data_IF_455094678805
#
_entry.id   IF_455094678805
#
_cell.length_a   1.000
_cell.length_b   1.000
_cell.length_c   1.000
_cell.angle_alpha   90.00
_cell.angle_beta   90.00
_cell.angle_gamma   90.00
#
_symmetry.space_group_name_H-M   'P 1'
#
loop_
_entity.id
_entity.type
_entity.pdbx_description
1 polymer ?
#
# COMPACT_ATOMS: atom_id res chain seq x y z
N UNK A 1 -15.11 -25.72 16.61
CA UNK A 1 -15.17 -24.65 15.34
C UNK A 1 -16.61 -23.53 16.27
N UNK A 2 -16.53 -22.21 16.26
CA UNK A 2 -17.68 -21.13 16.06
C UNK A 2 -17.14 -20.46 15.06
N UNK A 3 -17.94 -19.93 14.30
CA UNK A 3 -17.94 -19.26 12.76
C UNK A 3 -17.23 -18.16 12.94
N UNK A 4 -16.68 -17.85 12.07
CA UNK A 4 -15.86 -15.96 11.95
C UNK A 4 -17.45 -15.30 11.97
N UNK A 5 -17.60 -14.10 12.82
CA UNK A 5 -18.00 -13.22 13.06
C UNK A 5 -18.21 -12.43 11.82
N UNK A 6 -19.17 -12.23 10.86
CA UNK A 6 -19.25 -11.26 9.87
C UNK A 6 -19.32 -10.07 10.03
N UNK A 7 -18.53 -9.11 9.67
CA UNK A 7 -18.67 -7.78 9.90
C UNK A 7 -20.20 -7.22 9.38
N UNK A 8 -20.15 -6.01 9.36
CA UNK A 8 -21.65 -5.75 9.41
C UNK A 8 -21.79 -5.32 8.06
N UNK A 9 -22.73 -5.89 7.10
CA UNK A 9 -23.29 -5.51 5.99
C UNK A 9 -23.23 -4.02 5.75
N UNK A 10 -22.57 -3.30 5.36
CA UNK A 10 -22.86 -2.00 5.29
C UNK A 10 -23.62 -2.21 4.13
N UNK A 11 -25.16 -2.18 3.45
CA UNK A 11 -25.98 -1.72 2.85
C UNK A 11 -25.20 0.14 1.89
N UNK A 12 -24.90 -0.38 0.55
CA UNK A 12 -24.76 1.01 -0.46
C UNK A 12 -25.95 1.20 -0.28
N UNK A 13 -26.49 2.46 0.16
CA UNK A 13 -27.52 3.03 -0.32
C UNK A 13 -26.90 3.29 -1.47
N UNK A 14 -27.59 2.88 -3.30
CA UNK A 14 -27.28 3.27 -4.04
C UNK A 14 -27.18 4.83 -4.17
N UNK A 15 -26.09 5.55 -4.09
CA UNK A 15 -25.89 7.02 -4.66
C UNK A 15 -26.57 6.97 -6.39
N UNK A 16 -27.64 7.54 -6.41
CA UNK A 16 -28.03 8.14 -7.43
C UNK A 16 -27.11 8.77 -8.37
N UNK A 17 -26.62 7.62 -9.65
CA UNK A 17 -26.13 7.81 -10.13
C UNK A 17 -26.22 8.71 -11.85
N UNK A 18 -27.03 9.99 -11.29
CA UNK A 18 -27.39 10.40 -12.21
C UNK A 18 -26.16 10.97 -13.16
N UNK A 19 -26.45 11.01 -14.56
CA UNK A 19 -25.29 10.90 -14.99
C UNK A 19 -25.00 12.33 -15.12
N UNK A 20 -23.66 13.28 -14.90
CA UNK A 20 -22.98 14.65 -14.67
C UNK A 20 -23.11 14.91 -15.73
N UNK A 21 -24.19 15.04 -16.78
CA UNK A 21 -23.73 15.06 -18.25
C UNK A 21 -24.95 16.65 -18.67
N UNK A 22 -25.50 17.28 -18.05
CA UNK A 22 -25.83 19.08 -17.42
C UNK A 22 -25.41 19.45 -17.10
N UNK A 23 -23.85 20.18 -17.27
CA UNK A 23 -23.37 21.15 -16.87
C UNK A 23 -22.58 21.77 -17.55
N UNK A 24 -22.33 21.69 -19.09
CA UNK A 24 -21.46 22.25 -20.00
C UNK A 24 -22.35 22.87 -20.35
N UNK A 25 -23.55 23.84 -20.44
CA UNK A 25 -24.36 24.80 -20.88
C UNK A 25 -24.09 25.47 -19.68
N UNK A 26 -23.80 26.26 -19.38
CA UNK A 26 -23.66 27.43 -17.95
C UNK A 26 -25.30 28.19 -17.94
N UNK A 27 -25.62 28.20 -19.25
CA UNK A 27 -26.93 29.15 -19.51
C UNK A 27 -27.82 28.10 -19.99
N UNK A 28 -28.86 28.01 -18.86
CA UNK A 28 -30.33 26.80 -19.77
C UNK A 28 -30.62 27.27 -20.88
N UNK A 29 -30.80 26.40 -21.87
CA UNK A 29 -31.26 26.66 -23.02
C UNK A 29 -32.66 27.34 -23.02
N UNK A 30 -33.27 27.21 -21.89
CA UNK A 30 -34.77 28.25 -21.99
C UNK A 30 -33.64 29.80 -21.28
N UNK A 31 -33.00 30.01 -20.63
CA UNK A 31 -31.84 31.25 -20.71
C UNK A 31 -31.65 31.43 -21.71
N UNK A 32 -31.09 31.11 -22.68
CA UNK A 32 -30.57 31.82 -23.78
C UNK A 32 -31.70 32.32 -25.05
N UNK A 33 -32.68 31.31 -24.58
CA UNK A 33 -34.10 31.61 -25.73
C UNK A 33 -34.61 33.51 -25.03
N UNK A 34 -34.72 33.11 -23.70
CA UNK A 34 -35.26 34.67 -23.34
C UNK A 34 -34.13 35.21 -23.74
N UNK A 35 -33.52 35.49 -23.54
CA UNK A 35 -32.05 36.07 -23.73
C UNK A 35 -32.09 36.58 -25.11
N UNK A 36 -32.28 36.08 -25.76
CA UNK A 36 -32.28 36.17 -27.72
C UNK A 36 -33.75 36.91 -28.18
N UNK A 37 -34.69 36.45 -27.16
CA UNK A 37 -35.80 36.65 -27.31
C UNK A 37 -36.10 38.56 -26.70
N UNK A 38 -35.28 38.61 -25.55
CA UNK A 38 -35.17 40.16 -25.26
C UNK A 38 -34.25 41.02 -25.75
N UNK A 39 -33.28 40.51 -26.48
CA UNK A 39 -32.24 41.47 -26.83
C UNK A 39 -32.96 41.26 -28.51
N UNK A 40 -34.06 40.43 -29.14
CA UNK A 40 -34.68 40.55 -30.34
C UNK A 40 -35.83 42.22 -30.24
N UNK A 41 -36.70 41.54 -29.07
CA UNK A 41 -36.86 43.13 -28.55
C UNK A 41 -36.91 43.88 -28.68
N UNK A 42 -35.77 44.08 -27.73
CA UNK A 42 -34.99 45.57 -28.07
C UNK A 42 -34.48 46.30 -28.49
N UNK A 43 -34.26 44.96 -29.53
CA UNK A 43 -33.88 45.60 -31.05
C UNK A 43 -34.74 46.19 -31.67
N UNK A 44 -35.88 45.33 -32.15
CA UNK A 44 -37.15 45.79 -32.51
C UNK A 44 -37.58 47.15 -32.00
N UNK A 45 -37.26 47.30 -30.72
CA UNK A 45 -38.07 48.47 -29.95
C UNK A 45 -37.35 49.75 -30.60
N UNK A 46 -35.79 49.13 -30.45
CA UNK A 46 -35.18 50.53 -30.68
C UNK A 46 -34.81 50.68 -32.78
N UNK A 47 -35.21 49.60 -33.61
CA UNK A 47 -35.95 49.90 -34.55
C UNK A 47 -37.11 50.67 -34.71
N UNK A 48 -38.13 50.14 -34.38
CA UNK A 48 -39.59 50.92 -34.31
C UNK A 48 -39.37 52.18 -34.15
N UNK A 49 -38.66 52.48 -32.76
CA UNK A 49 -38.54 53.72 -32.37
C UNK A 49 -37.80 54.91 -32.74
N UNK A 50 -36.50 54.30 -33.55
CA UNK A 50 -35.79 54.80 -34.68
C UNK A 50 -36.69 55.32 -36.16
N UNK A 51 -37.76 54.52 -36.27
CA UNK A 51 -38.42 54.65 -38.04
C UNK A 51 -39.60 55.37 -37.41
N UNK A 52 -40.11 55.52 -36.47
CA UNK A 52 -41.28 56.45 -35.73
C UNK A 52 -40.49 57.78 -35.28
N UNK A 53 -39.61 58.00 -35.15
CA UNK A 53 -39.06 59.04 -34.70
C UNK A 53 -37.81 59.99 -35.77
N UNK A 54 -37.78 58.99 -36.86
CA UNK A 54 -37.35 59.28 -38.37
C UNK A 54 -38.40 60.03 -39.10
N UNK A 55 -39.58 59.59 -39.06
CA UNK A 55 -40.58 60.04 -39.79
C UNK A 55 -41.08 61.34 -39.15
N UNK A 56 -41.40 61.45 -37.38
CA UNK A 56 -41.82 62.98 -36.86
C UNK A 56 -40.68 63.47 -37.13
N UNK A 57 -39.41 63.38 -37.41
CA UNK A 57 -38.13 64.50 -37.19
C UNK A 57 -38.20 64.94 -38.35
N UNK A 58 -38.15 63.93 -39.83
CA UNK A 58 -37.93 64.38 -41.29
C UNK A 58 -39.07 65.14 -41.42
N UNK A 59 -40.34 65.16 -40.92
CA UNK A 59 -41.46 66.20 -41.02
C UNK A 59 -41.07 67.69 -40.26
N UNK A 60 -40.46 67.33 -39.49
CA UNK A 60 -40.39 68.38 -38.12
C UNK A 60 -38.99 69.02 -38.86
N UNK A 61 -38.08 68.52 -39.51
CA UNK A 61 -37.12 68.75 -40.26
C UNK A 61 -37.28 69.69 -41.77
N UNK A 62 -38.19 69.15 -42.59
CA UNK A 62 -39.03 70.37 -43.67
C UNK A 62 -39.28 70.74 -43.39
N UNK A 63 -40.16 71.28 -42.20
CA UNK A 63 -41.35 72.32 -41.45
C UNK A 63 -39.84 73.57 -40.56
N UNK A 64 -39.03 73.16 -40.79
CA UNK A 64 -38.28 73.87 -39.85
C UNK A 64 -36.16 73.82 -40.08
N UNK A 65 -36.06 74.09 -41.58
CA UNK A 65 -34.72 74.28 -42.03
C UNK A 65 -34.01 75.33 -41.86
N UNK A 66 -33.97 76.27 -40.68
CA UNK A 66 -33.32 76.79 -39.63
C UNK A 66 -32.45 76.71 -38.55
N UNK A 67 -32.40 75.29 -38.08
CA UNK A 67 -32.10 75.22 -36.94
C UNK A 67 -30.95 73.55 -36.79
N UNK A 68 -29.92 73.60 -37.13
CA UNK A 68 -28.88 72.45 -37.09
C UNK A 68 -29.47 71.14 -36.44
N UNK A 69 -30.88 70.51 -36.57
CA UNK A 69 -31.69 69.31 -36.12
C UNK A 69 -30.67 68.18 -36.40
N UNK A 70 -30.27 68.76 -38.24
CA UNK A 70 -29.67 67.77 -38.95
C UNK A 70 -28.62 66.74 -38.31
N UNK A 71 -27.71 67.79 -37.60
CA UNK A 71 -26.17 67.14 -36.84
C UNK A 71 -26.53 66.57 -36.05
N UNK A 72 -27.80 67.09 -35.07
CA UNK A 72 -28.03 66.28 -33.88
C UNK A 72 -28.44 64.99 -34.24
N UNK A 73 -29.25 64.41 -35.05
CA UNK A 73 -29.74 63.08 -35.50
C UNK A 73 -28.74 62.41 -35.48
N UNK A 74 -27.72 63.08 -36.64
CA UNK A 74 -26.45 62.00 -37.22
C UNK A 74 -25.61 61.70 -35.60
N UNK A 75 -25.65 62.74 -34.90
CA UNK A 75 -24.99 62.55 -33.90
C UNK A 75 -25.19 61.24 -32.76
N UNK A 76 -27.22 61.44 -32.40
CA UNK A 76 -27.56 60.23 -31.65
C UNK A 76 -27.38 58.84 -32.58
N UNK A 77 -27.34 58.57 -34.24
CA UNK A 77 -27.11 57.54 -34.49
C UNK A 77 -25.71 57.37 -34.18
N UNK A 78 -24.73 57.81 -34.47
CA UNK A 78 -23.43 57.34 -34.48
C UNK A 78 -23.40 57.00 -33.35
N UNK A 79 -23.76 57.64 -32.13
CA UNK A 79 -23.87 57.56 -30.83
C UNK A 79 -24.15 55.98 -30.00
N UNK A 80 -25.45 55.60 -30.91
CA UNK A 80 -26.11 54.63 -30.89
C UNK A 80 -25.71 53.36 -31.28
N UNK A 81 -24.96 53.57 -32.61
CA UNK A 81 -24.10 52.55 -33.42
C UNK A 81 -22.84 52.78 -32.23
N UNK A 82 -21.93 53.47 -31.97
CA UNK A 82 -20.71 53.20 -30.67
C UNK A 82 -21.35 52.49 -29.69
N UNK A 83 -22.66 52.56 -28.97
CA UNK A 83 -23.17 52.26 -27.94
C UNK A 83 -23.47 50.63 -28.01
N UNK A 84 -23.91 50.24 -29.60
CA UNK A 84 -24.45 48.89 -29.69
C UNK A 84 -23.00 48.09 -29.79
N UNK A 85 -22.36 48.30 -30.61
CA UNK A 85 -20.91 47.86 -30.51
C UNK A 85 -20.05 47.31 -29.68
N UNK A 86 -20.23 48.50 -28.98
CA UNK A 86 -19.42 48.57 -27.03
C UNK A 86 -20.36 47.23 -26.53
N UNK A 87 -21.63 47.72 -26.62
CA UNK A 87 -22.15 46.37 -25.43
C UNK A 87 -22.14 44.93 -26.44
N UNK A 88 -22.16 45.26 -27.92
CA UNK A 88 -21.59 43.53 -28.28
C UNK A 88 -20.46 43.18 -27.86
N UNK A 89 -19.06 43.87 -27.83
CA UNK A 89 -17.91 43.24 -27.35
C UNK A 89 -17.89 43.53 -26.28
N UNK A 90 -18.54 44.02 -25.15
CA UNK A 90 -18.31 43.95 -23.63
C UNK A 90 -19.35 42.09 -23.21
N UNK A 91 -19.70 41.74 -24.03
CA UNK A 91 -21.16 41.17 -23.88
C UNK A 91 -20.11 39.90 -24.15
N UNK A 92 -19.75 39.35 -25.21
CA UNK A 92 -18.44 38.92 -25.81
C UNK A 92 -17.39 38.34 -24.95
N UNK A 93 -16.94 39.85 -24.01
CA UNK A 93 -16.09 39.34 -23.32
C UNK A 93 -16.10 38.84 -21.83
N UNK A 94 -17.52 39.37 -21.91
CA UNK A 94 -18.25 38.80 -20.25
C UNK A 94 -18.31 37.17 -20.61
N UNK A 95 -18.65 36.92 -21.69
CA UNK A 95 -19.03 35.22 -22.07
C UNK A 95 -17.87 34.58 -22.02
N UNK A 96 -16.39 34.80 -22.36
CA UNK A 96 -15.22 34.14 -22.54
C UNK A 96 -14.83 34.10 -21.39
N UNK A 97 -14.81 35.27 -20.21
CA UNK A 97 -14.38 35.24 -19.18
C UNK A 97 -15.42 34.13 -18.06
N UNK A 98 -16.55 34.11 -18.39
CA UNK A 98 -17.64 33.36 -17.65
C UNK A 98 -17.01 31.65 -18.51
N UNK A 99 -17.13 31.51 -19.22
CA UNK A 99 -16.96 30.16 -19.99
C UNK A 99 -15.06 29.83 -19.49
N UNK A 100 -14.21 30.44 -19.48
CA UNK A 100 -12.52 29.97 -18.70
C UNK A 100 -12.58 29.92 -17.32
N UNK A 101 -13.80 30.77 -16.65
CA UNK A 101 -13.75 30.98 -15.33
C UNK A 101 -14.55 29.29 -15.21
N UNK A 102 -15.46 28.95 -15.66
CA UNK A 102 -16.19 27.62 -15.60
C UNK A 102 -15.15 26.59 -15.97
N UNK A 103 -14.50 26.48 -16.93
CA UNK A 103 -13.27 25.48 -17.57
C UNK A 103 -12.31 25.61 -16.08
N UNK A 104 -11.58 26.62 -15.55
CA UNK A 104 -10.93 26.39 -14.25
C UNK A 104 -11.58 25.88 -13.17
N UNK A 105 -13.10 26.08 -12.90
CA UNK A 105 -13.66 25.44 -11.90
C UNK A 105 -13.74 24.12 -11.82
N UNK A 106 -13.75 23.38 -12.95
CA UNK A 106 -14.12 22.07 -13.15
C UNK A 106 -12.47 21.44 -13.27
N UNK A 107 -11.39 21.66 -13.90
CA UNK A 107 -10.25 21.42 -13.81
C UNK A 107 -9.92 21.66 -12.16
N UNK A 108 -9.94 22.63 -11.39
CA UNK A 108 -9.92 22.70 -9.83
C UNK A 108 -10.70 21.38 -9.25
N UNK A 109 -12.02 21.11 -9.60
CA UNK A 109 -12.98 20.18 -8.85
C UNK A 109 -11.98 18.99 -9.01
N UNK A 110 -11.84 19.07 -10.36
CA UNK A 110 -11.15 16.98 -10.55
C UNK A 110 -10.17 17.04 -10.16
N UNK A 111 -8.98 17.83 -9.90
CA UNK A 111 -7.78 17.79 -9.16
C UNK A 111 -7.93 17.69 -7.68
N UNK A 112 -8.84 18.59 -6.89
CA UNK A 112 -9.32 18.34 -5.62
C UNK A 112 -10.07 16.93 -5.22
N UNK A 113 -10.40 16.54 -6.36
CA UNK A 113 -11.24 14.86 -6.48
C UNK A 113 -9.99 14.40 -6.12
N UNK A 114 -9.28 14.07 -7.04
CA UNK A 114 -8.31 12.95 -7.27
C UNK A 114 -7.43 13.00 -6.05
N UNK A 115 -6.80 14.34 -5.80
CA UNK A 115 -6.12 14.30 -4.43
C UNK A 115 -6.75 14.00 -2.64
N UNK A 116 -7.90 14.00 -3.22
CA UNK A 116 -8.97 13.41 -1.86
C UNK A 116 -8.56 12.18 -1.95
N UNK A 117 -8.89 11.51 -3.17
CA UNK A 117 -8.62 10.08 -3.00
C UNK A 117 -7.50 9.37 -3.13
N UNK A 118 -5.99 10.32 -3.64
CA UNK A 118 -4.73 10.03 -3.06
C UNK A 118 -4.78 9.74 -1.12
N UNK A 119 -5.11 11.35 -0.70
CA UNK A 119 -5.04 11.45 0.56
C UNK A 119 -6.20 10.22 1.24
N UNK A 120 -6.80 9.56 0.56
CA UNK A 120 -7.95 9.05 1.25
C UNK A 120 -6.92 7.32 1.83
N UNK A 121 -6.56 6.70 0.30
CA UNK A 121 -5.72 6.11 0.08
C UNK A 121 -4.17 5.67 0.72
N UNK A 122 -3.52 7.20 0.98
CA UNK A 122 -2.49 7.52 1.48
C UNK A 122 -2.85 7.16 3.29
N UNK A 123 -3.73 7.53 4.04
CA UNK A 123 -4.08 7.16 5.35
C UNK A 123 -4.46 5.97 5.10
N UNK A 124 -5.45 5.11 4.36
CA UNK A 124 -5.46 3.82 4.80
C UNK A 124 -4.24 3.12 4.67
N UNK A 125 -3.41 3.28 3.58
CA UNK A 125 -1.93 2.60 3.57
C UNK A 125 -1.35 3.10 4.71
N UNK A 126 -0.89 3.79 5.56
CA UNK A 126 -0.75 4.31 6.89
C UNK A 126 -0.85 3.16 8.19
N UNK A 127 -2.91 3.00 7.93
CA UNK A 127 -3.10 1.65 8.73
C UNK A 127 -3.04 0.57 8.75
N UNK A 128 -2.54 -0.23 7.75
CA UNK A 128 -2.01 -1.28 7.40
C UNK A 128 -1.10 -1.73 8.22
N UNK A 129 -1.40 -3.35 8.74
CA UNK A 129 0.14 -3.87 9.32
C UNK A 129 0.71 -5.05 8.77
N UNK A 130 -0.02 -5.34 6.95
CA UNK A 130 0.38 -6.35 6.44
C UNK A 130 0.59 -5.82 5.00
N UNK A 131 1.36 -6.32 3.88
CA UNK A 131 1.47 -6.29 2.60
C UNK A 131 0.10 -6.67 2.03
N UNK A 132 -0.48 -8.29 2.30
CA UNK A 132 -1.62 -8.18 1.59
C UNK A 132 -3.08 -7.16 2.01
N UNK A 133 -3.27 -6.35 3.22
CA UNK A 133 -3.87 -5.76 2.99
C UNK A 133 -3.57 -4.20 2.57
N UNK A 134 -2.29 -3.88 2.36
CA UNK A 134 -1.39 -2.59 1.45
C UNK A 134 -2.18 -2.79 0.05
N UNK A 135 -1.81 -4.03 -0.34
CA UNK A 135 -2.35 -4.81 -1.77
C UNK A 135 -3.78 -4.17 -2.15
N UNK A 136 -4.70 -5.02 -1.50
CA UNK A 136 -6.21 -4.71 -1.28
C UNK A 136 -6.67 -3.39 -1.64
N UNK A 137 -5.77 -2.34 -0.86
CA UNK A 137 -6.32 -1.10 -0.89
C UNK A 137 -5.39 -0.43 -2.22
N UNK A 138 -4.58 -1.03 -2.59
CA UNK A 138 -3.62 -0.07 -3.91
C UNK A 138 -4.49 -0.93 -4.86
N UNK A 139 -5.01 -1.73 -5.02
CA UNK A 139 -6.08 -2.34 -6.18
C UNK A 139 -7.24 -1.92 -6.39
N UNK A 140 -7.93 -1.68 -5.20
CA UNK A 140 -9.16 -0.95 -5.53
C UNK A 140 -8.73 0.60 -5.64
N UNK A 141 -7.60 1.34 -5.37
CA UNK A 141 -7.66 3.34 -5.48
C UNK A 141 -6.82 2.98 -6.75
N UNK A 142 -6.43 2.09 -7.51
CA UNK A 142 -5.95 2.00 -9.19
C UNK A 142 -7.31 1.62 -9.35
N UNK A 143 -8.07 1.05 -8.93
CA UNK A 143 -9.32 1.21 -10.19
C UNK A 143 -10.16 2.06 -10.42
N UNK A 144 -10.23 2.67 -8.97
CA UNK A 144 -10.39 4.13 -8.82
C UNK A 144 -10.32 5.31 -9.66
N UNK A 145 -8.71 5.45 -9.88
CA UNK A 145 -7.64 6.61 -10.86
C UNK A 145 -7.95 6.88 -11.59
N UNK A 146 -7.60 4.82 -12.68
CA UNK A 146 -7.53 4.29 -13.67
C UNK A 146 -8.88 3.66 -14.07
N UNK A 147 -10.06 3.59 -14.15
CA UNK A 147 -10.18 2.49 -14.80
C UNK A 147 -10.70 2.64 -15.83
N UNK A 148 -10.35 3.24 -16.78
CA UNK A 148 -10.13 3.03 -18.40
C UNK A 148 -8.27 2.38 -18.54
N UNK A 149 -7.95 1.62 -17.75
CA UNK A 149 -6.27 1.33 -17.35
C UNK A 149 -5.83 -0.02 -16.85
N UNK A 150 -5.59 -1.10 -17.26
CA UNK A 150 -5.23 -1.98 -16.16
C UNK A 150 -3.57 -1.96 -15.78
N UNK A 151 -3.41 -2.67 -14.73
CA UNK A 151 -2.11 -2.84 -14.43
C UNK A 151 -1.75 -4.20 -13.32
N UNK A 152 -0.76 -3.87 -13.21
CA UNK A 152 0.15 -5.17 -12.07
C UNK A 152 1.02 -4.29 -11.23
N UNK A 153 0.88 -4.44 -10.08
CA UNK A 153 2.16 -4.31 -8.94
C UNK A 153 2.86 -5.48 -8.63
N UNK A 154 4.22 -5.21 -8.60
CA UNK A 154 5.26 -6.49 -8.89
C UNK A 154 6.09 -6.14 -7.27
N UNK A 155 6.15 -6.95 -6.49
CA UNK A 155 7.09 -6.99 -5.18
C UNK A 155 7.97 -7.84 -5.29
N UNK A 156 9.72 -7.28 -4.57
CA UNK A 156 10.25 -8.14 -4.37
C UNK A 156 10.13 -9.52 -3.70
N UNK A 157 10.55 -10.31 -4.15
CA UNK A 157 10.87 -11.67 -3.25
C UNK A 157 11.82 -11.61 -2.00
N UNK A 158 12.08 -12.31 -0.90
CA UNK A 158 12.77 -11.87 0.44
C UNK A 158 14.36 -12.21 0.02
N UNK A 159 14.36 -13.41 -1.69
CA UNK A 159 15.89 -13.13 -1.91
C UNK A 159 16.50 -12.32 -3.10
N UNK A 160 15.68 -10.80 -2.99
CA UNK A 160 15.62 -10.02 -4.32
C UNK A 160 15.80 -10.01 -5.27
N UNK A 161 15.89 -11.24 -6.00
CA UNK A 161 16.68 -11.74 -7.29
C UNK A 161 15.32 -11.68 -8.20
N UNK A 162 14.31 -11.72 -7.44
CA UNK A 162 12.60 -11.84 -8.61
C UNK A 162 11.46 -10.72 -7.96
N UNK A 163 11.17 -10.09 -9.00
CA UNK A 163 9.63 -9.66 -8.41
C UNK A 163 8.38 -10.52 -8.76
N UNK A 164 7.40 -10.49 -8.06
CA UNK A 164 6.37 -11.52 -8.00
C UNK A 164 5.01 -10.48 -8.24
N UNK A 165 3.86 -10.69 -8.78
CA UNK A 165 2.82 -9.74 -9.17
C UNK A 165 2.15 -9.90 -7.71
N UNK A 166 1.69 -8.70 -6.63
CA UNK A 166 1.40 -8.30 -5.47
C UNK A 166 0.38 -7.88 -5.85
N UNK A 167 -0.33 -7.15 -7.10
CA UNK A 167 -1.70 -6.29 -6.91
C UNK A 167 -1.72 -6.83 -8.46
N UNK A 168 -3.23 -6.49 -8.51
CA UNK A 168 -3.47 -6.39 -10.21
C UNK A 168 -5.16 -5.61 -10.01
N UNK A 169 -5.27 -5.04 -10.57
CA UNK A 169 -6.40 -4.29 -11.19
C UNK A 169 -6.91 -4.17 -12.91
N UNK A 170 -8.03 -4.36 -13.10
CA UNK A 170 -8.62 -4.85 -14.96
C UNK A 170 -8.22 -6.08 -14.68
N UNK A 171 -8.52 -6.27 -16.23
CA UNK A 171 -7.95 -7.85 -17.12
C UNK A 171 -6.61 -7.39 -17.69
N UNK A 172 -6.06 -8.28 -17.15
CA UNK A 172 -4.61 -8.01 -17.74
C UNK A 172 -4.39 -9.25 -18.68
N UNK A 173 -4.03 -9.27 -20.06
CA UNK A 173 -3.82 -10.44 -20.55
C UNK A 173 -2.17 -10.58 -20.82
N UNK A 174 -1.55 -11.82 -20.95
CA UNK A 174 -0.13 -11.99 -21.52
C UNK A 174 0.93 -11.66 -20.39
N UNK A 175 0.72 -11.39 -18.85
CA UNK A 175 1.45 -11.13 -18.13
C UNK A 175 2.34 -12.27 -17.31
N UNK A 176 3.31 -11.97 -17.20
CA UNK A 176 4.33 -12.60 -16.27
C UNK A 176 3.85 -12.81 -14.67
N UNK A 177 4.23 -13.96 -13.99
CA UNK A 177 4.30 -14.01 -12.75
C UNK A 177 5.06 -13.42 -11.91
N UNK A 178 6.16 -13.92 -12.60
CA UNK A 178 7.39 -13.30 -12.15
C UNK A 178 8.24 -13.23 -13.30
N UNK A 179 9.49 -12.43 -12.57
CA UNK A 179 10.18 -11.71 -13.93
C UNK A 179 11.86 -11.36 -12.62
N UNK A 180 12.95 -11.69 -13.48
CA UNK A 180 14.13 -10.95 -13.02
C UNK A 180 14.15 -9.19 -12.86
N UNK A 181 15.11 -8.47 -12.23
CA UNK A 181 14.84 -7.11 -12.13
C UNK A 181 15.29 -6.80 -13.64
N UNK A 182 16.41 -7.29 -14.03
CA UNK A 182 17.17 -6.93 -15.47
C UNK A 182 16.26 -6.85 -16.44
N UNK A 183 15.14 -7.57 -16.42
CA UNK A 183 14.51 -8.03 -17.53
C UNK A 183 13.50 -6.39 -18.14
N UNK A 184 13.57 -5.90 -16.78
CA UNK A 184 12.61 -4.43 -16.78
C UNK A 184 14.05 -3.42 -17.26
N UNK A 185 12.98 -2.23 -18.16
CA UNK A 185 14.37 -1.10 -18.25
C UNK A 185 14.19 -0.21 -17.34
N UNK A 186 12.56 0.30 -16.80
CA UNK A 186 12.62 0.97 -15.54
C UNK A 186 13.47 0.54 -14.42
N UNK A 187 13.39 -0.60 -14.28
CA UNK A 187 14.24 -0.97 -13.01
C UNK A 187 15.66 -0.78 -13.10
N UNK A 188 16.29 -0.93 -14.16
CA UNK A 188 18.06 -1.35 -14.68
C UNK A 188 18.19 0.53 -14.70
N UNK A 189 17.14 1.38 -15.46
CA UNK A 189 17.52 2.83 -15.11
C UNK A 189 16.89 3.65 -14.01
N UNK A 190 16.41 3.05 -12.84
CA UNK A 190 15.78 3.69 -11.68
C UNK A 190 14.58 4.57 -12.43
N UNK A 191 14.07 5.05 -13.34
CA UNK A 191 13.40 5.99 -13.70
C UNK A 191 12.32 5.07 -14.75
N UNK A 192 11.24 6.12 -14.45
CA UNK A 192 9.88 6.02 -15.55
C UNK A 192 10.08 5.49 -17.19
N UNK A 193 9.62 3.95 -17.64
CA UNK A 193 9.89 3.79 -18.83
C UNK A 193 8.67 3.56 -19.98
N UNK A 194 8.60 4.24 -20.96
CA UNK A 194 7.06 4.68 -21.34
C UNK A 194 7.55 3.85 -22.82
N UNK A 195 6.79 2.74 -23.35
CA UNK A 195 6.91 1.94 -24.55
C UNK A 195 5.48 2.37 -25.22
N UNK A 196 5.39 3.67 -26.07
CA UNK A 196 4.06 3.99 -26.88
C UNK A 196 3.98 2.79 -27.97
N UNK A 197 4.80 1.81 -28.68
CA UNK A 197 4.73 1.28 -29.84
C UNK A 197 5.81 0.38 -29.39
N UNK A 198 5.25 -0.81 -28.99
CA UNK A 198 6.31 -2.10 -28.57
C UNK A 198 6.62 -2.53 -29.71
N UNK A 199 5.86 -2.15 -31.10
CA UNK A 199 6.92 -2.85 -32.77
C UNK A 199 8.01 -2.10 -32.81
N UNK A 200 8.08 -0.78 -32.55
CA UNK A 200 9.21 0.37 -32.65
C UNK A 200 10.17 0.72 -31.65
N UNK A 201 10.04 0.68 -30.77
CA UNK A 201 10.47 0.52 -29.08
C UNK A 201 11.09 -0.62 -28.86
N UNK A 202 12.19 -0.27 -28.08
CA UNK A 202 12.71 -1.12 -26.98
C UNK A 202 11.81 -2.06 -26.02
N UNK A 203 11.10 -2.58 -26.04
CA UNK A 203 10.07 -3.57 -24.94
C UNK A 203 11.27 -4.17 -23.83
N UNK A 204 10.54 -4.11 -22.62
CA UNK A 204 10.54 -4.67 -21.49
C UNK A 204 10.31 -6.67 -21.03
N UNK A 205 11.43 -7.23 -21.21
CA UNK A 205 11.85 -8.73 -21.38
C UNK A 205 10.67 -9.66 -20.79
N UNK A 206 9.89 -8.81 -19.63
CA UNK A 206 8.48 -9.42 -18.65
C UNK A 206 7.32 -8.98 -19.37
N UNK A 207 7.38 -8.59 -20.16
CA UNK A 207 6.21 -8.03 -21.29
C UNK A 207 5.82 -8.66 -22.46
N UNK A 208 4.71 -9.61 -22.40
CA UNK A 208 4.53 -10.45 -23.55
C UNK A 208 3.04 -9.89 -23.88
N UNK A 209 2.55 -8.75 -23.95
CA UNK A 209 1.72 -8.56 -24.66
C UNK A 209 1.93 -7.34 -25.82
N UNK A 210 1.07 -6.96 -26.72
CA UNK A 210 1.80 -6.28 -28.02
C UNK A 210 0.95 -4.89 -27.71
N UNK A 211 0.14 -3.95 -26.55
CA UNK A 211 -0.31 -3.16 -25.88
C UNK A 211 0.93 -1.64 -25.67
N UNK A 212 0.51 -0.66 -25.91
CA UNK A 212 1.21 0.29 -25.00
C UNK A 212 1.35 -0.05 -23.75
N UNK A 213 2.82 0.59 -22.84
CA UNK A 213 2.90 0.27 -21.38
C UNK A 213 3.64 1.50 -20.65
N UNK A 214 3.65 1.66 -19.99
CA UNK A 214 4.83 2.26 -18.88
C UNK A 214 5.30 1.27 -17.51
N UNK A 215 5.87 1.60 -17.33
CA UNK A 215 6.51 0.61 -16.14
C UNK A 215 7.25 1.84 -15.03
N UNK A 216 6.96 1.94 -14.29
CA UNK A 216 7.41 3.25 -12.98
C UNK A 216 7.71 2.16 -11.64
N UNK A 217 9.48 2.64 -11.24
CA UNK A 217 10.07 1.91 -10.32
C UNK A 217 9.58 2.70 -9.05
N UNK A 218 8.62 1.83 -7.73
CA UNK A 218 8.51 2.34 -7.14
C UNK A 218 10.03 2.42 -6.14
N UNK A 219 10.42 3.71 -5.44
CA UNK A 219 11.95 3.94 -4.75
C UNK A 219 11.30 4.51 -3.34
N UNK A 220 12.09 4.12 -2.53
CA UNK A 220 12.20 4.75 -1.01
C UNK A 220 13.58 4.49 -0.73
N UNK A 221 14.47 5.65 -0.05
CA UNK A 221 15.51 5.58 0.49
C UNK A 221 16.63 5.30 -0.76
N UNK A 222 16.61 5.53 -1.51
CA UNK A 222 17.99 5.09 -2.60
C UNK A 222 17.42 3.58 -2.99
N UNK A 223 16.48 2.81 -2.50
CA UNK A 223 16.08 1.40 -2.80
C UNK A 223 15.10 1.58 -3.73
N UNK A 224 14.90 0.32 -4.72
CA UNK A 224 13.83 -0.02 -5.31
C UNK A 224 12.63 -0.97 -4.52
N UNK A 225 11.98 -0.79 -4.24
CA UNK A 225 10.81 -1.83 -3.31
C UNK A 225 10.02 -2.44 -4.31
N UNK A 226 9.17 -2.13 -5.24
CA UNK A 226 8.11 -2.93 -6.07
C UNK A 226 8.71 -1.70 -7.97
N UNK A 227 7.61 -2.79 -8.50
CA UNK A 227 7.67 -2.23 -9.70
C UNK A 227 5.94 -2.08 -10.00
N UNK A 228 5.19 -0.83 -10.64
CA UNK A 228 4.00 -0.29 -11.34
C UNK A 228 4.07 -0.86 -12.60
N UNK A 229 3.55 -1.84 -13.34
CA UNK A 229 3.18 -1.86 -14.83
C UNK A 229 1.49 -1.57 -14.98
N UNK A 230 1.46 -1.22 -15.96
CA UNK A 230 0.14 0.10 -16.13
C UNK A 230 0.78 -0.45 -17.68
N UNK A 231 -0.44 -0.74 -18.46
CA UNK A 231 -1.37 -1.38 -20.20
C UNK A 231 -2.41 0.02 -20.05
N UNK A 232 -1.42 0.92 -21.17
CA UNK A 232 -2.27 1.93 -21.71
C UNK A 232 -3.57 1.64 -22.66
N UNK A 233 -4.55 1.76 -22.52
CA UNK A 233 -5.64 1.37 -24.09
C UNK A 233 -5.54 3.16 -24.14
N UNK A 234 -6.31 2.70 -25.58
CA UNK A 234 -6.37 3.97 -26.04
C UNK A 234 -7.28 5.10 -25.95
N UNK A 235 -7.32 6.38 -25.98
CA UNK A 235 -7.89 7.15 -25.46
C UNK A 235 -9.23 7.41 -26.26
N UNK A 236 -10.49 7.72 -26.63
CA UNK A 236 -11.33 8.16 -27.39
C UNK A 236 -11.08 8.47 -28.52
N UNK A 237 -10.11 9.34 -28.69
CA UNK A 237 -9.38 10.17 -29.97
C UNK A 237 -8.14 8.82 -30.41
N UNK A 238 -8.30 7.94 -29.88
CA UNK A 238 -7.59 6.97 -30.55
C UNK A 238 -5.59 6.96 -30.05
N UNK A 239 -5.39 8.25 -29.37
CA UNK A 239 -4.16 8.52 -28.67
C UNK A 239 -4.07 7.39 -27.79
N UNK A 240 -2.68 6.38 -28.23
CA UNK A 240 -1.98 5.65 -27.07
C UNK A 240 -1.13 6.52 -26.18
N UNK A 241 -0.92 8.07 -25.76
CA UNK A 241 0.03 8.38 -24.69
C UNK A 241 -0.91 9.20 -23.71
N UNK A 242 0.16 8.72 -22.96
CA UNK A 242 -0.87 9.61 -21.82
C UNK A 242 -0.63 10.88 -21.43
N UNK A 243 -1.86 11.87 -21.19
CA UNK A 243 -1.78 13.22 -20.77
C UNK A 243 -0.87 13.64 -19.67
N UNK A 244 0.05 15.02 -19.76
CA UNK A 244 0.67 14.86 -18.80
C UNK A 244 0.06 15.46 -17.18
N UNK A 245 -1.15 15.20 -17.24
CA UNK A 245 -2.23 15.74 -15.87
C UNK A 245 -2.15 13.51 -15.93
N UNK A 246 -2.59 12.90 -16.19
CA UNK A 246 -2.64 11.58 -15.79
C UNK A 246 -1.08 10.93 -15.73
N UNK A 247 -0.42 11.59 -16.07
CA UNK A 247 1.33 10.86 -16.15
C UNK A 247 1.61 11.54 -14.68
N UNK A 248 1.48 12.92 -14.59
CA UNK A 248 1.90 13.08 -12.96
C UNK A 248 0.92 12.65 -11.57
N UNK A 249 -0.70 11.83 -12.22
CA UNK A 249 -1.02 11.40 -11.40
C UNK A 249 -0.41 9.61 -10.73
N UNK A 250 -0.07 9.43 -12.06
CA UNK A 250 0.45 8.05 -11.81
C UNK A 250 1.85 7.96 -11.67
N UNK A 251 2.61 9.26 -11.06
CA UNK A 251 3.88 9.26 -10.35
C UNK A 251 3.67 9.53 -9.07
N UNK A 252 2.71 10.56 -8.25
CA UNK A 252 2.16 10.82 -7.02
C UNK A 252 1.59 9.22 -6.70
N UNK A 253 0.78 8.69 -7.29
CA UNK A 253 0.23 7.50 -7.03
C UNK A 253 0.92 6.67 -6.66
N UNK A 254 2.24 6.30 -7.75
CA UNK A 254 3.75 5.40 -7.14
C UNK A 254 4.56 5.61 -6.37
N UNK A 255 4.89 7.24 -6.10
CA UNK A 255 5.40 7.89 -5.07
C UNK A 255 4.56 7.52 -3.44
N UNK A 256 3.23 7.39 -3.57
CA UNK A 256 2.60 7.43 -2.25
C UNK A 256 2.56 5.85 -1.78
N UNK A 257 2.16 4.81 -3.06
CA UNK A 257 2.99 3.91 -2.05
C UNK A 257 3.93 3.10 -2.06
N UNK A 258 5.14 3.46 -2.84
CA UNK A 258 6.41 3.60 -2.30
C UNK A 258 6.89 4.04 -1.04
N UNK A 259 6.22 4.86 -0.54
CA UNK A 259 6.92 5.71 0.71
C UNK A 259 5.99 4.60 1.84
N UNK A 260 4.64 4.30 1.82
CA UNK A 260 3.87 3.25 2.31
C UNK A 260 4.50 1.93 2.83
N UNK A 261 4.93 1.22 1.41
CA UNK A 261 5.55 0.21 1.41
C UNK A 261 6.88 0.20 2.04
N UNK A 262 7.45 1.07 1.73
CA UNK A 262 9.24 1.29 2.56
C UNK A 262 8.66 1.68 4.13
N UNK A 263 7.35 2.44 4.43
CA UNK A 263 7.00 2.28 6.15
C UNK A 263 6.63 1.22 6.92
N UNK A 264 5.95 0.15 5.95
CA UNK A 264 5.74 -0.52 6.39
C UNK A 264 6.67 -1.79 6.78
N UNK A 265 8.13 -1.79 5.68
CA UNK A 265 8.96 -2.73 5.73
C UNK A 265 9.96 -2.09 6.88
N UNK A 266 9.84 -0.98 7.10
CA UNK A 266 10.97 -0.10 8.02
C UNK A 266 9.96 -0.75 9.85
N UNK A 267 8.83 -0.96 9.62
CA UNK A 267 7.99 -1.32 10.87
C UNK A 267 8.05 -2.61 11.05
N UNK A 268 8.14 -3.33 9.81
CA UNK A 268 8.57 -5.06 10.01
C UNK A 268 9.43 -5.32 10.54
N UNK A 269 10.89 -4.57 10.11
CA UNK A 269 12.17 -4.21 10.17
C UNK A 269 12.25 -4.11 11.87
N UNK A 270 12.00 -3.32 12.47
CA UNK A 270 11.67 -2.89 13.87
C UNK A 270 11.47 -3.73 14.81
N UNK A 271 9.76 -4.49 14.18
CA UNK A 271 9.71 -5.27 15.18
C UNK A 271 10.27 -6.49 15.38
N UNK A 272 10.55 -7.57 13.69
CA UNK A 272 11.80 -8.55 13.62
C UNK A 272 13.60 -8.01 14.83
N UNK A 273 13.54 -7.13 14.97
CA UNK A 273 14.67 -6.72 15.67
C UNK A 273 14.16 -6.47 17.35
N UNK A 274 13.31 -5.93 17.38
CA UNK A 274 12.36 -5.88 18.84
C UNK A 274 11.92 -7.21 19.79
N UNK A 275 11.74 -8.18 18.53
CA UNK A 275 11.27 -9.37 19.07
C UNK A 275 12.16 -10.65 18.87
N UNK A 276 13.48 -10.42 17.95
CA UNK A 276 14.41 -11.57 17.84
C UNK A 276 15.67 -11.83 18.68
N UNK A 277 16.28 -12.65 19.12
CA UNK A 277 17.45 -12.78 19.59
C UNK A 277 18.70 -12.35 17.80
N UNK A 278 19.36 -11.54 18.13
CA UNK A 278 20.20 -10.79 17.03
C UNK A 278 21.43 -12.00 16.64
N UNK A 279 21.99 -12.99 17.79
CA UNK A 279 22.76 -14.34 17.36
C UNK A 279 22.01 -15.22 16.83
N UNK A 280 20.84 -15.19 17.28
CA UNK A 280 20.49 -16.66 17.08
C UNK A 280 19.24 -16.83 16.01
N UNK A 281 18.56 -15.58 15.45
CA UNK A 281 17.63 -15.15 15.04
C UNK A 281 16.23 -16.33 15.89
N UNK A 282 16.00 -16.57 16.69
CA UNK A 282 15.07 -16.99 17.80
C UNK A 282 14.57 -15.90 18.27
N UNK A 283 13.11 -16.14 18.75
CA UNK A 283 12.66 -15.35 19.75
C UNK A 283 13.67 -14.55 20.56
N UNK A 284 13.34 -13.55 21.22
CA UNK A 284 14.19 -12.90 22.67
C UNK A 284 12.75 -13.78 23.78
N UNK A 285 13.35 -13.18 24.87
CA UNK A 285 12.89 -13.65 26.56
C UNK A 285 11.31 -12.51 25.86
N UNK A 286 11.67 -11.28 25.94
CA UNK A 286 9.93 -10.84 25.66
C UNK A 286 9.21 -10.85 25.44
N UNK A 287 9.61 -11.77 24.04
CA UNK A 287 8.46 -12.00 22.95
C UNK A 287 7.82 -13.54 23.57
N UNK A 288 8.89 -14.53 24.61
CA UNK A 288 8.49 -15.33 25.10
C UNK A 288 7.28 -14.88 25.96
N UNK A 289 7.50 -14.05 27.08
CA UNK A 289 6.64 -13.72 28.42
C UNK A 289 5.18 -13.17 27.83
N UNK A 290 5.22 -12.43 26.40
CA UNK A 290 4.07 -12.07 26.14
C UNK A 290 3.24 -13.28 25.35
N UNK A 291 3.99 -13.91 24.66
CA UNK A 291 3.33 -15.01 24.09
C UNK A 291 2.64 -15.97 24.33
N UNK A 292 3.37 -16.17 25.91
CA UNK A 292 2.57 -17.35 26.80
C UNK A 292 1.41 -16.70 27.79
N UNK A 293 1.85 -15.60 27.80
CA UNK A 293 0.45 -14.80 28.32
C UNK A 293 -0.52 -14.86 27.75
N UNK A 294 -0.98 -15.01 26.32
CA UNK A 294 -1.56 -15.29 25.25
C UNK A 294 -1.65 -16.84 25.19
N UNK A 295 -0.91 -17.51 25.28
CA UNK A 295 -1.05 -18.93 24.94
C UNK A 295 -1.96 -19.79 26.11
N UNK A 296 -1.40 -19.07 27.66
CA UNK A 296 -2.50 -19.20 28.45
C UNK A 296 -3.98 -19.19 28.29
N UNK A 297 -4.06 -18.07 28.08
CA UNK A 297 -5.67 -17.58 28.19
C UNK A 297 -6.41 -18.31 26.51
N UNK A 298 -5.43 -19.10 25.70
CA UNK A 298 -6.32 -19.59 24.35
C UNK A 298 -6.20 -21.06 25.01
N UNK A 299 -5.58 -21.37 25.80
CA UNK A 299 -5.41 -22.80 26.31
C UNK A 299 -6.50 -23.12 27.71
N UNK A 300 -6.97 -22.28 28.50
CA UNK A 300 -7.72 -21.54 29.46
C UNK A 300 -9.54 -21.88 28.67
N UNK A 301 -9.42 -21.14 27.50
CA UNK A 301 -10.52 -20.63 27.01
C UNK A 301 -11.16 -21.96 25.92
N UNK A 302 -10.22 -22.90 25.63
CA UNK A 302 -10.19 -23.71 25.07
C UNK A 302 -9.88 -25.40 25.66
N UNK A 303 -10.11 -25.50 26.91
CA UNK A 303 -9.78 -26.38 27.41
C UNK A 303 -8.40 -27.41 27.25
N UNK A 304 -7.24 -26.26 26.34
CA UNK A 304 -6.37 -27.41 25.95
C UNK A 304 -5.30 -27.26 26.95
N UNK A 305 -4.09 -28.09 26.36
CA UNK A 305 -2.80 -27.89 27.26
C UNK A 305 -1.99 -27.40 26.31
N UNK A 306 -0.47 -27.03 27.12
CA UNK A 306 0.58 -26.92 26.24
C UNK A 306 1.67 -26.89 27.06
N UNK A 307 3.06 -27.50 26.36
CA UNK A 307 4.04 -27.74 26.90
C UNK A 307 4.82 -26.54 27.22
N UNK A 308 5.98 -26.61 27.64
CA UNK A 308 7.38 -25.72 27.64
C UNK A 308 8.12 -26.61 27.99
N UNK A 309 9.54 -26.93 27.17
CA UNK A 309 10.62 -27.37 27.68
C UNK A 309 12.27 -26.08 27.73
N UNK A 310 12.30 -25.84 29.21
CA UNK A 310 13.59 -24.74 29.28
C UNK A 310 15.09 -25.60 28.90
N UNK A 311 15.93 -25.16 28.51
CA UNK A 311 16.97 -25.75 27.71
C UNK A 311 18.03 -25.45 27.69
N UNK A 312 19.32 -26.00 28.44
CA UNK A 312 20.41 -25.36 28.61
C UNK A 312 21.67 -26.22 27.94
N UNK A 313 22.80 -25.10 27.46
CA UNK A 313 23.88 -25.72 26.86
C UNK A 313 24.71 -26.20 27.91
N UNK A 314 24.79 -28.12 27.83
CA UNK A 314 25.68 -28.28 29.05
C UNK A 314 27.34 -27.60 29.37
N UNK A 315 28.03 -27.24 29.72
CA UNK A 315 29.08 -27.18 29.80
C UNK A 315 29.63 -26.11 29.23
N UNK A 316 28.62 -24.81 28.88
CA UNK A 316 28.97 -24.18 28.08
C UNK A 316 30.27 -23.13 28.14
N UNK A 317 30.38 -22.58 29.58
CA UNK A 317 31.62 -21.52 30.00
C UNK A 317 32.55 -22.33 30.39
N UNK A 318 32.50 -23.63 30.45
CA UNK A 318 33.72 -24.11 30.10
C UNK A 318 34.11 -24.54 28.82
N UNK A 319 33.58 -24.26 27.62
CA UNK A 319 33.68 -24.67 26.11
C UNK A 319 34.16 -23.16 25.84
N UNK A 320 33.55 -21.91 26.32
CA UNK A 320 34.18 -20.88 25.64
C UNK A 320 35.56 -20.58 26.43
N UNK A 321 35.44 -20.73 27.51
CA UNK A 321 36.99 -20.68 28.29
C UNK A 321 37.83 -21.46 27.87
N UNK A 322 37.57 -22.50 26.91
CA UNK A 322 38.58 -23.45 25.91
C UNK A 322 38.53 -22.64 24.28
N UNK A 323 37.20 -22.74 23.95
CA UNK A 323 37.79 -22.17 22.67
C UNK A 323 37.24 -20.76 21.89
N UNK A 324 37.17 -20.06 22.88
CA UNK A 324 37.21 -18.46 22.98
C UNK A 324 35.09 -18.31 22.86
N UNK A 325 34.57 -16.57 22.69
CA UNK A 325 33.59 -16.56 22.87
C UNK A 325 33.00 -16.67 21.39
N UNK A 326 34.14 -15.99 20.47
CA UNK A 326 33.63 -16.37 18.65
C UNK A 326 33.20 -17.88 18.16
N UNK A 327 33.65 -19.16 18.65
CA UNK A 327 33.26 -19.93 18.94
C UNK A 327 31.91 -20.64 19.71
N UNK A 328 31.92 -19.72 20.78
CA UNK A 328 30.37 -19.99 21.32
C UNK A 328 29.41 -19.31 20.66
N UNK A 329 29.95 -18.29 20.14
CA UNK A 329 29.16 -17.87 19.07
C UNK A 329 28.30 -18.59 18.17
N UNK A 330 29.44 -19.21 17.47
CA UNK A 330 29.02 -19.99 16.28
C UNK A 330 28.22 -21.54 16.79
N UNK A 331 28.59 -21.91 18.01
CA UNK A 331 27.92 -23.24 18.52
C UNK A 331 26.34 -22.64 18.78
N UNK A 332 25.92 -21.58 19.08
CA UNK A 332 24.42 -20.65 20.11
C UNK A 332 23.89 -20.62 18.29
N UNK A 333 24.48 -19.84 17.44
CA UNK A 333 24.24 -19.53 15.78
C UNK A 333 23.35 -21.17 15.52
N UNK A 334 24.34 -22.19 15.48
CA UNK A 334 24.08 -23.34 15.19
C UNK A 334 22.76 -24.24 16.26
N UNK A 335 23.24 -23.95 16.71
CA UNK A 335 21.91 -24.82 17.84
C UNK A 335 20.34 -23.78 17.55
N UNK A 336 20.44 -22.49 17.50
CA UNK A 336 19.49 -21.60 17.08
C UNK A 336 18.78 -22.30 15.56
N UNK A 337 19.73 -22.40 14.45
CA UNK A 337 19.35 -22.97 13.51
C UNK A 337 18.55 -24.28 13.53
N UNK A 338 19.33 -25.36 14.13
CA UNK A 338 19.14 -26.30 15.07
C UNK A 338 17.92 -26.67 15.10
N UNK A 339 17.28 -25.90 16.63
CA UNK A 339 15.97 -25.81 16.91
C UNK A 339 14.92 -24.93 16.00
N UNK A 340 15.09 -24.33 15.07
CA UNK A 340 14.51 -23.82 13.93
C UNK A 340 13.77 -24.82 12.97
N UNK A 341 14.37 -25.72 12.37
CA UNK A 341 14.91 -26.83 11.55
C UNK A 341 13.42 -27.83 12.70
N UNK A 342 13.34 -27.87 14.04
CA UNK A 342 12.63 -29.08 14.59
C UNK A 342 11.54 -28.85 15.25
N UNK A 343 11.00 -26.94 15.38
CA UNK A 343 9.98 -26.95 15.58
C UNK A 343 8.81 -26.55 14.17
N UNK A 344 7.71 -26.71 14.73
CA UNK A 344 6.45 -26.49 13.91
C UNK A 344 6.10 -25.38 13.68
N UNK A 345 5.20 -25.01 12.81
CA UNK A 345 4.86 -23.23 12.43
C UNK A 345 3.98 -22.78 13.53
N UNK A 346 3.43 -23.81 14.44
CA UNK A 346 2.56 -23.29 15.34
C UNK A 346 3.49 -22.88 17.15
N UNK A 347 4.90 -23.66 16.84
CA UNK A 347 6.06 -23.61 18.36
C UNK A 347 6.53 -22.12 18.33
N UNK A 348 6.93 -21.92 19.63
CA UNK A 348 7.74 -20.47 19.89
C UNK A 348 8.61 -21.14 20.15
N UNK A 349 10.09 -20.79 19.64
CA UNK A 349 11.96 -21.04 20.33
C UNK A 349 12.36 -19.56 20.30
N UNK A 350 12.88 -19.76 21.59
CA UNK A 350 13.24 -18.83 21.96
C UNK A 350 14.66 -18.71 22.93
N UNK A 351 15.40 -17.58 22.74
CA UNK A 351 16.84 -17.47 23.65
C UNK A 351 16.83 -17.04 25.11
N UNK A 352 16.27 -17.63 25.79
CA UNK A 352 15.91 -17.16 27.22
C UNK A 352 17.16 -16.38 28.05
N UNK A 353 18.40 -16.56 27.99
CA UNK A 353 19.35 -16.27 28.25
C UNK A 353 20.82 -16.46 27.46
N UNK A 354 22.05 -16.69 28.38
CA UNK A 354 23.15 -16.96 27.34
C UNK A 354 23.30 -18.04 26.75
N UNK A 355 23.15 -19.06 27.13
CA UNK A 355 23.25 -20.69 26.45
C UNK A 355 21.74 -20.98 26.80
N UNK A 356 20.57 -20.36 27.24
CA UNK A 356 19.19 -20.66 27.76
C UNK A 356 18.18 -20.43 26.52
N UNK A 357 17.36 -21.66 26.57
CA UNK A 357 16.45 -21.57 25.06
C UNK A 357 15.04 -22.26 25.89
N UNK A 358 14.39 -21.69 25.52
CA UNK A 358 13.23 -22.33 25.78
C UNK A 358 11.91 -22.35 24.49
N UNK A 359 11.42 -23.53 24.55
CA UNK A 359 10.36 -24.05 23.35
C UNK A 359 8.75 -23.93 23.94
N UNK A 360 8.09 -23.53 23.59
CA UNK A 360 6.72 -23.54 23.86
C UNK A 360 6.04 -24.42 22.63
N UNK A 361 5.39 -25.54 23.01
CA UNK A 361 4.54 -26.75 22.30
C UNK A 361 3.12 -26.47 22.80
N UNK A 362 2.22 -25.52 21.49
CA UNK A 362 0.93 -25.48 21.94
C UNK A 362 0.07 -26.78 21.02
N UNK A 363 -0.63 -26.94 22.67
CA UNK A 363 -1.51 -28.16 22.26
C UNK A 363 -0.59 -29.38 22.52
N UNK A 364 0.48 -29.55 22.99
CA UNK A 364 1.44 -30.67 22.99
C UNK A 364 1.45 -31.73 24.70
N UNK A 365 0.90 -32.39 24.31
CA UNK A 365 0.83 -33.45 25.61
C UNK A 365 2.61 -33.65 26.16
N UNK A 366 2.27 -34.31 27.70
CA UNK A 366 3.77 -34.53 28.31
C UNK A 366 4.29 -35.41 27.69
N UNK A 367 3.84 -35.97 27.24
CA UNK A 367 4.61 -37.11 26.51
C UNK A 367 5.11 -37.60 25.29
N UNK A 368 4.58 -36.08 24.54
CA UNK A 368 5.08 -35.43 23.06
C UNK A 368 6.09 -34.44 23.04
N UNK A 369 6.03 -33.55 24.70
CA UNK A 369 7.21 -32.95 24.58
C UNK A 369 8.26 -33.49 25.07
N UNK A 370 8.36 -34.81 26.41
CA UNK A 370 9.24 -35.07 26.33
C UNK A 370 9.58 -36.42 25.36
N UNK A 371 9.21 -36.63 24.14
CA UNK A 371 9.63 -37.10 23.10
C UNK A 371 10.56 -36.64 22.29
N UNK A 372 9.94 -35.18 22.54
CA UNK A 372 10.46 -33.85 21.72
C UNK A 372 12.07 -33.81 21.88
N UNK A 373 12.07 -33.32 23.01
CA UNK A 373 13.05 -32.97 24.05
C UNK A 373 14.10 -34.51 23.90
N UNK A 374 14.11 -35.11 24.09
CA UNK A 374 14.68 -36.67 24.09
C UNK A 374 15.39 -36.41 22.06
N UNK A 375 14.22 -36.10 21.58
CA UNK A 375 14.71 -36.11 20.16
C UNK A 375 16.15 -35.07 19.44
N UNK A 376 15.99 -33.86 20.43
CA UNK A 376 16.91 -32.57 20.60
C UNK A 376 17.76 -32.66 21.30
N UNK A 377 17.79 -33.41 22.39
CA UNK A 377 19.09 -33.85 23.09
C UNK A 377 19.67 -35.06 22.48
N UNK A 378 19.05 -36.23 21.45
CA UNK A 378 20.00 -36.91 20.64
C UNK A 378 20.54 -36.16 19.07
N UNK A 379 19.57 -35.14 18.82
CA UNK A 379 20.28 -34.24 17.57
C UNK A 379 21.38 -33.58 17.80
N UNK A 380 21.70 -33.01 19.20
CA UNK A 380 22.74 -31.90 19.53
C UNK A 380 23.86 -32.49 19.69
N UNK A 381 24.03 -34.03 19.91
CA UNK A 381 25.08 -34.60 19.86
C UNK A 381 25.60 -35.44 18.33
N UNK A 382 25.13 -35.02 17.69
CA UNK A 382 25.53 -35.35 15.94
C UNK A 382 25.83 -34.17 15.35
N UNK A 383 25.62 -33.08 15.83
CA UNK A 383 25.93 -31.27 15.72
C UNK A 383 27.55 -31.87 14.82
N UNK A 384 27.79 -31.69 13.68
CA UNK A 384 29.24 -30.86 13.25
C UNK A 384 29.51 -29.62 13.48
N UNK A 385 30.50 -29.17 14.26
CA UNK A 385 30.41 -27.51 14.42
C UNK A 385 31.54 -27.40 14.18
N UNK A 386 32.21 -26.91 12.75
CA UNK A 386 33.66 -26.27 12.20
C UNK A 386 33.81 -25.25 12.72
N UNK A 387 34.75 -25.00 13.49
CA UNK A 387 35.53 -23.48 13.48
C UNK A 387 37.26 -23.22 12.89
N UNK A 388 37.57 -22.51 12.38
CA UNK A 388 38.73 -22.48 12.08
C UNK A 388 39.13 -23.14 11.41
N UNK A 389 38.49 -24.63 10.64
CA UNK A 389 39.35 -25.89 10.29
C UNK A 389 39.25 -26.96 12.09
N UNK A 390 38.93 -26.85 12.37
CA UNK A 390 38.78 -27.36 13.34
C UNK A 390 37.38 -28.15 14.09
N UNK A 391 37.15 -28.96 14.15
CA UNK A 391 35.80 -29.73 15.16
C UNK A 391 35.68 -29.30 16.21
N UNK A 392 34.23 -28.48 16.49
CA UNK A 392 34.35 -28.02 18.05
C UNK A 392 33.59 -29.15 19.16
N UNK A 393 33.80 -30.58 18.38
CA UNK A 393 33.43 -31.34 19.62
C UNK A 393 32.08 -31.90 19.46
N UNK A 394 31.82 -32.97 20.83
CA UNK A 394 30.12 -33.44 20.56
C UNK A 394 29.60 -32.32 21.65
N UNK A 395 28.66 -31.73 21.56
CA UNK A 395 27.59 -31.08 22.29
C UNK A 395 26.42 -31.74 23.54
N UNK A 396 26.51 -31.21 24.35
CA UNK A 396 25.11 -31.98 24.68
C UNK A 396 24.37 -31.01 25.32
N UNK A 397 23.39 -31.26 25.81
CA UNK A 397 22.02 -30.42 26.65
C UNK A 397 21.07 -30.87 27.46
N UNK A 398 20.78 -30.34 28.40
CA UNK A 398 20.18 -30.67 29.30
C UNK A 398 18.33 -30.48 29.50
N UNK A 399 17.60 -30.40 29.64
CA UNK A 399 16.11 -30.20 28.88
C UNK A 399 15.11 -30.48 30.09
N UNK A 400 14.52 -29.20 31.12
CA UNK A 400 13.54 -29.01 31.73
C UNK A 400 12.25 -29.39 31.19
N UNK A 401 10.65 -30.07 31.23
CA UNK A 401 9.70 -30.25 31.08
C UNK A 401 8.10 -29.86 31.96
N UNK A 402 7.63 -28.94 31.71
CA UNK A 402 6.62 -28.43 32.13
C UNK A 402 5.03 -28.19 30.88
N UNK A 403 3.99 -28.79 32.10
CA UNK A 403 2.89 -28.47 30.92
C UNK A 403 1.74 -28.19 31.76
N UNK A 404 1.19 -26.70 31.22
CA UNK A 404 0.11 -26.19 31.74
C UNK A 404 -0.90 -27.72 31.35
N UNK A 405 -2.43 -27.07 32.21
CA UNK A 405 -2.04 -26.75 33.58
C UNK A 405 -1.53 -27.39 34.64
N UNK A 406 -0.99 -28.63 34.53
CA UNK A 406 -0.67 -29.39 35.24
C UNK A 406 0.38 -29.20 36.27
N UNK A 407 1.18 -28.25 35.60
CA UNK A 407 2.24 -27.37 36.80
C UNK A 407 2.76 -25.98 36.92
N UNK A 408 1.33 -25.82 36.81
CA UNK A 408 1.10 -24.03 37.10
C UNK A 408 -0.26 -23.49 36.28
N UNK A 409 -0.89 -22.80 36.69
CA UNK A 409 -1.70 -21.77 36.28
C UNK A 409 -1.68 -20.54 35.44
N UNK A 410 -0.40 -20.27 36.07
CA UNK A 410 0.02 -18.92 35.32
C UNK A 410 1.61 -19.04 34.78
N UNK A 411 1.94 -17.63 33.84
CA UNK A 411 3.22 -17.71 32.78
C UNK A 411 4.36 -18.33 34.03
N UNK A 412 4.45 -17.35 35.76
CA UNK A 412 5.61 -17.69 36.23
C UNK A 412 5.43 -19.02 36.86
N UNK A 413 4.33 -19.62 36.73
CA UNK A 413 4.37 -20.85 37.47
C UNK A 413 5.25 -22.37 37.00
N UNK A 414 4.83 -21.84 35.31
CA UNK A 414 4.98 -23.22 34.30
C UNK A 414 6.48 -22.69 34.22
N UNK A 415 6.87 -21.78 33.97
CA UNK A 415 8.47 -21.58 33.50
C UNK A 415 9.18 -21.74 35.03
N UNK A 416 8.94 -21.35 36.29
CA UNK A 416 9.46 -21.94 37.12
C UNK A 416 9.47 -23.34 37.49
N UNK A 417 8.64 -24.08 36.85
CA UNK A 417 8.41 -25.63 37.35
C UNK A 417 9.62 -26.07 36.03
N UNK A 418 9.62 -25.80 34.72
CA UNK A 418 10.50 -26.25 34.07
C UNK A 418 11.93 -25.96 34.00
N UNK A 419 12.08 -24.77 35.05
CA UNK A 419 13.54 -24.32 35.37
C UNK A 419 13.42 -25.01 36.16
N UNK A 420 12.90 -25.43 37.42
CA UNK A 420 13.55 -26.36 38.40
C UNK A 420 13.88 -27.97 38.01
N UNK A 421 12.91 -28.32 36.88
CA UNK A 421 13.13 -29.68 35.92
C UNK A 421 14.76 -29.56 35.52
N UNK A 422 14.71 -28.32 34.44
CA UNK A 422 16.24 -28.50 34.07
C UNK A 422 17.40 -28.15 35.13
N UNK A 423 17.32 -27.78 36.53
CA UNK A 423 18.13 -27.17 37.34
C UNK A 423 17.95 -29.07 37.82
N UNK A 424 17.41 -30.03 38.02
CA UNK A 424 17.20 -31.33 38.14
C UNK A 424 18.04 -32.18 37.00
N UNK A 425 17.67 -31.64 35.92
CA UNK A 425 18.30 -32.67 34.74
C UNK A 425 19.78 -32.54 34.84
N UNK A 426 20.15 -30.68 35.55
CA UNK A 426 21.81 -30.54 34.97
C UNK A 426 22.35 -30.91 36.75
N UNK A 427 21.53 -31.76 37.93
CA UNK A 427 22.26 -32.52 38.77
C UNK A 427 22.41 -33.85 38.71
N UNK A 428 21.18 -33.88 38.00
CA UNK A 428 21.58 -35.78 38.33
C UNK A 428 22.56 -36.09 36.55
N UNK A 429 23.58 -35.63 36.56
CA UNK A 429 24.81 -35.46 35.73
C UNK A 429 24.43 -35.43 34.21
N UNK A 430 23.37 -34.10 33.93
CA UNK A 430 23.50 -32.99 32.54
C UNK A 430 22.92 -34.44 31.18
N UNK A 431 22.70 -33.92 30.20
CA UNK A 431 22.32 -34.14 28.80
C UNK A 431 21.08 -35.62 29.12
N UNK A 432 20.36 -34.74 29.41
CA UNK A 432 19.16 -35.47 29.93
C UNK A 432 17.79 -34.92 29.86
N UNK A 433 16.50 -35.14 29.88
CA UNK A 433 15.31 -34.44 30.09
C UNK A 433 14.43 -35.12 31.47
N UNK A 434 14.29 -34.17 31.99
CA UNK A 434 13.58 -33.97 33.69
C UNK A 434 12.29 -33.62 33.25
N UNK A 435 11.10 -34.10 33.68
CA UNK A 435 9.64 -33.45 34.00
C UNK A 435 9.23 -32.99 35.05
N UNK A 436 9.02 -31.49 35.17
CA UNK A 436 8.91 -31.27 36.63
C UNK A 436 7.13 -32.50 37.43
N UNK A 437 8.03 -31.96 38.83
CA UNK A 437 6.78 -32.37 39.87
C UNK A 437 5.83 -32.30 40.24
#
# INVERSE_FOLDING_TARGET
MPSPRLLPNFKQRPIDSQPLQESTDAISPQLRSEIRIFAAVILIVIIASFLFQAGDLLDLALEHQQYGFDEIIVIIVILSIVLTIFLIRRWRDLGQAVSTRALALKELKESAHINGQLSKMTSLLHACFTLDEANKIISHFAQQLFPDQTGELYAFRSSRNLLEISAIWGEVDGHESMFAPQDCWALRQGQMYEVSDPRQSVSCLHVKHASPYICLPMMAHGEVLALLHVCLEPDADGTRTLSETRRSLLKGFTEQIALALSNLKLRDSLRQQSIRDPLTGLFNRRYLEESLSLEIQRAKRNNASFSILMIDLDHFKRFNDTHGHEAGDIVLQTLGRFLQRHIRGGDIACRYGGEEFTLVLPGASLELAQQRAEELCAGIRTLHIDFNGSSLGPLSLSAGIATFPNHGDGVEMVLQAADMALYQAKNEGRDRVVVAV
#
